data_IF_962686128927
#
_entry.id   IF_962686128927
#
_cell.length_a   1.000
_cell.length_b   1.000
_cell.length_c   1.000
_cell.angle_alpha   90.00
_cell.angle_beta   90.00
_cell.angle_gamma   90.00
#
_symmetry.space_group_name_H-M   'P 1'
#
loop_
_entity.id
_entity.type
_entity.pdbx_description
1 polymer ?
#
# COMPACT_ATOMS: atom_id res chain seq x y z
N UNK A 1 -34.24 20.51 1.78
CA UNK A 1 -34.11 21.16 0.62
C UNK A 1 -33.55 20.27 -0.76
N UNK A 2 -33.99 19.97 -1.79
CA UNK A 2 -33.24 19.55 -2.69
C UNK A 2 -32.60 20.38 -3.36
N UNK A 3 -31.62 20.05 -4.16
CA UNK A 3 -30.53 21.18 -4.99
C UNK A 3 -31.49 21.65 -5.92
N UNK A 4 -31.49 23.01 -6.05
CA UNK A 4 -31.76 23.48 -7.50
C UNK A 4 -31.45 23.37 -8.90
N UNK A 5 -32.33 23.75 -9.81
CA UNK A 5 -32.14 23.43 -11.07
C UNK A 5 -30.92 23.88 -11.87
N UNK A 6 -30.61 24.93 -11.26
CA UNK A 6 -28.54 25.46 -12.07
C UNK A 6 -27.66 24.50 -11.34
N UNK A 7 -27.96 23.75 -10.00
CA UNK A 7 -27.05 22.82 -9.55
C UNK A 7 -27.03 21.53 -10.10
N UNK A 8 -28.49 21.12 -10.71
CA UNK A 8 -28.95 19.95 -11.29
C UNK A 8 -28.21 19.81 -12.46
N UNK A 9 -27.95 20.84 -13.18
CA UNK A 9 -28.09 21.11 -14.37
C UNK A 9 -26.40 20.79 -14.50
N UNK A 10 -25.61 21.80 -13.64
CA UNK A 10 -24.13 21.75 -13.44
C UNK A 10 -23.54 20.48 -13.51
N UNK A 11 -24.14 19.27 -12.24
CA UNK A 11 -23.94 18.14 -12.13
C UNK A 11 -24.49 17.41 -13.11
N UNK A 12 -25.03 17.27 -13.91
CA UNK A 12 -25.72 16.82 -15.19
C UNK A 12 -24.35 17.11 -16.31
N UNK A 13 -24.01 17.90 -16.58
CA UNK A 13 -22.74 18.39 -17.73
C UNK A 13 -21.50 17.59 -16.98
N UNK A 14 -21.51 17.93 -15.99
CA UNK A 14 -19.98 17.24 -15.30
C UNK A 14 -20.13 15.49 -15.59
N UNK A 15 -21.06 14.82 -15.19
CA UNK A 15 -21.29 13.65 -15.26
C UNK A 15 -21.36 12.95 -16.88
N UNK A 16 -21.72 14.44 -18.01
CA UNK A 16 -21.85 13.72 -18.98
C UNK A 16 -19.93 13.64 -19.58
N UNK A 17 -19.49 14.73 -19.12
CA UNK A 17 -18.14 15.35 -19.45
C UNK A 17 -16.90 14.06 -19.10
N UNK A 18 -17.26 13.29 -17.54
CA UNK A 18 -17.05 12.12 -16.88
C UNK A 18 -16.61 11.26 -18.05
N UNK A 19 -18.19 10.88 -18.30
CA UNK A 19 -18.42 10.11 -18.78
C UNK A 19 -17.63 9.67 -20.47
N UNK A 20 -17.38 10.96 -21.16
CA UNK A 20 -16.97 11.35 -21.85
C UNK A 20 -15.02 10.78 -22.44
N UNK A 21 -14.89 11.35 -20.78
CA UNK A 21 -13.67 11.74 -20.65
C UNK A 21 -13.38 9.99 -20.32
N UNK A 22 -14.04 9.14 -19.46
CA UNK A 22 -13.82 7.34 -19.33
C UNK A 22 -13.51 6.75 -20.36
N UNK A 23 -14.75 7.11 -21.77
CA UNK A 23 -14.44 6.10 -22.99
C UNK A 23 -12.95 6.64 -23.77
N UNK A 24 -12.81 7.57 -23.58
CA UNK A 24 -10.99 8.04 -24.05
C UNK A 24 -10.30 7.32 -23.36
N UNK A 25 -10.54 7.39 -22.27
CA UNK A 25 -9.37 6.37 -21.58
C UNK A 25 -8.95 4.98 -21.34
N UNK A 26 -10.58 4.21 -22.27
CA UNK A 26 -10.60 3.09 -22.47
C UNK A 26 -9.49 2.27 -23.39
N UNK A 27 -8.82 3.25 -23.93
CA UNK A 27 -7.70 3.27 -25.04
C UNK A 27 -6.43 2.50 -24.16
N UNK A 28 -6.21 3.27 -22.88
CA UNK A 28 -5.41 2.70 -21.97
C UNK A 28 -5.35 1.72 -21.41
N UNK A 29 -6.21 0.95 -21.18
CA UNK A 29 -7.03 -0.14 -20.04
C UNK A 29 -5.67 -1.34 -20.36
N UNK A 30 -5.43 -1.52 -21.72
CA UNK A 30 -4.67 -2.42 -22.44
C UNK A 30 -3.38 -1.63 -22.96
N UNK A 31 -2.67 -0.53 -22.54
CA UNK A 31 -1.46 -0.25 -22.77
C UNK A 31 -0.75 -0.46 -21.73
N UNK A 32 0.58 -0.30 -21.94
CA UNK A 32 1.67 -0.17 -21.21
C UNK A 32 1.36 0.96 -20.79
N UNK A 33 1.95 1.31 -19.31
CA UNK A 33 2.09 2.93 -18.88
C UNK A 33 3.77 3.46 -19.87
N UNK A 34 3.90 4.35 -19.65
CA UNK A 34 4.91 5.08 -20.62
C UNK A 34 4.96 6.29 -20.69
N UNK A 35 6.19 7.16 -20.68
CA UNK A 35 6.52 8.38 -20.91
C UNK A 35 6.28 8.05 -22.50
N UNK A 36 6.78 9.51 -22.94
CA UNK A 36 6.64 10.06 -25.07
C UNK A 36 8.39 9.66 -25.26
N UNK A 37 9.08 9.22 -24.20
CA UNK A 37 10.34 8.97 -24.31
C UNK A 37 10.70 7.24 -24.33
N UNK A 38 9.49 6.88 -24.29
CA UNK A 38 9.69 5.01 -23.67
C UNK A 38 10.31 4.68 -22.43
N UNK A 39 10.30 5.67 -21.43
CA UNK A 39 10.34 4.62 -20.05
C UNK A 39 9.28 4.58 -19.13
N UNK A 40 9.10 2.96 -18.80
CA UNK A 40 8.06 2.35 -18.71
C UNK A 40 7.98 2.08 -17.07
N UNK A 41 6.75 2.73 -16.96
CA UNK A 41 5.96 2.77 -15.24
C UNK A 41 5.21 1.06 -15.20
N UNK A 42 5.42 1.11 -13.74
CA UNK A 42 4.52 0.01 -13.68
C UNK A 42 3.32 0.64 -12.59
N UNK A 43 1.84 0.33 -12.90
CA UNK A 43 0.79 0.93 -12.22
C UNK A 43 0.15 -0.07 -11.84
N UNK A 44 0.28 -0.37 -10.19
CA UNK A 44 -0.53 -1.26 -9.77
C UNK A 44 -2.01 -1.04 -9.04
N UNK A 45 -2.74 -1.83 -8.54
CA UNK A 45 -3.95 -1.04 -7.76
C UNK A 45 -3.48 -1.27 -6.03
N UNK A 46 -4.43 -0.25 -5.28
CA UNK A 46 -4.57 -0.86 -3.75
C UNK A 46 -6.35 -1.35 -3.82
N UNK A 47 -6.21 -2.40 -3.22
CA UNK A 47 -7.14 -3.39 -2.50
C UNK A 47 -7.42 -3.54 -1.30
N UNK A 48 -8.52 -3.48 -0.48
CA UNK A 48 -9.28 -3.63 0.94
C UNK A 48 -9.43 -5.14 0.75
N UNK A 49 -10.41 -5.79 -0.38
CA UNK A 49 -10.78 -7.31 -0.23
C UNK A 49 -10.44 -7.74 -1.74
N UNK A 50 -10.55 -9.26 -1.61
CA UNK A 50 -9.80 -10.20 -2.14
C UNK A 50 -10.74 -9.86 -3.61
N UNK A 51 -11.80 -9.25 -3.58
CA UNK A 51 -12.49 -9.44 -4.81
C UNK A 51 -12.49 -8.66 -5.53
N UNK A 52 -12.30 -6.81 -5.03
CA UNK A 52 -11.38 -5.70 -5.72
C UNK A 52 -10.19 -6.31 -6.51
N UNK A 53 -9.65 -7.14 -6.30
CA UNK A 53 -8.38 -7.72 -7.53
C UNK A 53 -8.75 -8.28 -8.67
N UNK A 54 -10.20 -8.95 -8.83
CA UNK A 54 -11.06 -9.15 -10.02
C UNK A 54 -10.72 -7.88 -10.90
N UNK A 55 -11.37 -6.56 -10.06
CA UNK A 55 -11.27 -5.10 -10.78
C UNK A 55 -10.85 -5.01 -11.13
N UNK A 56 -9.32 -5.00 -10.37
CA UNK A 56 -7.93 -4.12 -10.68
C UNK A 56 -7.66 -5.17 -12.15
N UNK A 57 -7.94 -6.07 -12.69
CA UNK A 57 -7.10 -6.81 -13.98
C UNK A 57 -7.99 -6.28 -14.77
N UNK A 58 -9.55 -5.82 -14.60
CA UNK A 58 -10.16 -5.19 -15.90
C UNK A 58 -9.64 -3.70 -16.30
N UNK A 59 -9.76 -3.00 -15.07
CA UNK A 59 -8.68 -1.60 -14.91
C UNK A 59 -7.41 -1.69 -15.57
N UNK A 60 -7.20 -2.90 -15.57
CA UNK A 60 -5.65 -2.76 -16.64
C UNK A 60 -4.18 -2.53 -15.64
N UNK A 61 -4.53 -3.20 -14.46
CA UNK A 61 -3.38 -3.17 -12.91
C UNK A 61 -2.49 -3.71 -13.45
N UNK A 62 -0.87 -3.34 -13.84
CA UNK A 62 0.48 -4.56 -13.45
C UNK A 62 0.19 -5.20 -12.40
N UNK A 63 -0.36 -5.61 -11.24
CA UNK A 63 -0.83 -6.06 -10.36
C UNK A 63 -1.05 -5.52 -8.98
N UNK A 64 -1.07 -6.34 -7.91
CA UNK A 64 -1.42 -5.16 -6.53
C UNK A 64 -0.17 -4.78 -5.64
N UNK A 65 -0.10 -3.88 -5.57
CA UNK A 65 0.97 -2.80 -5.21
C UNK A 65 0.32 -2.59 -3.44
N UNK A 66 -0.60 -2.96 -3.09
CA UNK A 66 -0.97 -2.42 -1.76
C UNK A 66 -2.35 -3.52 -1.49
N UNK A 67 -2.08 -4.84 -0.57
CA UNK A 67 -3.50 -5.04 -0.13
C UNK A 67 -3.65 -5.28 1.59
N UNK A 68 -4.18 -3.77 1.37
CA UNK A 68 -5.16 -3.86 3.23
C UNK A 68 -6.08 -5.01 3.72
N UNK A 69 -4.92 -5.80 4.43
CA UNK A 69 -5.68 -6.91 5.27
C UNK A 69 -6.54 -6.82 6.91
N UNK A 70 -7.04 -5.25 6.99
CA UNK A 70 -7.37 -5.10 7.60
C UNK A 70 -8.81 -5.34 7.90
N UNK A 71 -9.84 -5.30 6.75
CA UNK A 71 -11.21 -5.56 6.73
C UNK A 71 -11.44 -6.96 6.73
N UNK A 72 -10.10 -7.89 6.26
CA UNK A 72 -10.38 -9.12 6.49
C UNK A 72 -10.67 -9.32 8.46
N UNK A 73 -10.31 -8.68 8.75
CA UNK A 73 -10.49 -9.09 10.71
C UNK A 73 -11.92 -8.29 10.88
N UNK A 74 -12.57 -7.26 10.08
CA UNK A 74 -13.31 -6.73 10.75
C UNK A 74 -14.61 -7.21 9.99
N UNK A 75 -14.83 -7.95 8.72
CA UNK A 75 -15.68 -8.49 8.31
C UNK A 75 -16.53 -9.87 8.56
N UNK A 76 -15.98 -10.45 9.85
CA UNK A 76 -16.48 -11.69 10.40
C UNK A 76 -17.79 -11.19 11.21
N UNK A 77 -18.36 -9.84 11.55
CA UNK A 77 -19.27 -9.33 12.33
C UNK A 77 -20.78 -9.88 12.03
N UNK A 78 -20.95 -9.98 10.68
CA UNK A 78 -22.17 -10.10 10.06
C UNK A 78 -23.49 -10.89 10.13
N UNK A 79 -22.75 -12.13 9.63
CA UNK A 79 -23.66 -13.19 8.85
C UNK A 79 -24.70 -14.12 9.86
N UNK A 80 -23.83 -14.52 10.78
CA UNK A 80 -24.78 -15.39 11.65
C UNK A 80 -25.50 -15.24 13.46
N UNK A 81 -24.78 -14.09 13.70
CA UNK A 81 -26.29 -13.39 15.03
C UNK A 81 -25.37 -14.20 15.75
N UNK A 82 -23.83 -15.58 15.96
CA UNK A 82 -23.37 -15.64 16.66
C UNK A 82 -22.20 -15.30 16.69
N UNK A 83 -21.77 -14.20 17.47
CA UNK A 83 -20.72 -13.47 18.15
C UNK A 83 -18.93 -14.63 17.77
N UNK A 84 -19.33 -15.59 17.02
CA UNK A 84 -17.97 -16.17 16.85
C UNK A 84 -16.72 -15.51 15.62
N UNK A 85 -16.29 -14.28 16.55
CA UNK A 85 -15.71 -13.67 15.84
C UNK A 85 -14.18 -14.50 15.78
N UNK A 86 -13.75 -14.93 14.52
CA UNK A 86 -12.50 -15.33 14.84
C UNK A 86 -11.30 -14.39 13.62
N UNK A 87 -11.28 -13.95 13.79
CA UNK A 87 -10.68 -12.29 13.00
C UNK A 87 -9.30 -12.80 12.30
N UNK A 88 -8.33 -13.53 13.32
CA UNK A 88 -7.19 -14.50 13.35
C UNK A 88 -7.25 -16.17 13.05
N UNK A 89 -8.39 -16.16 12.00
CA UNK A 89 -8.49 -17.63 11.41
C UNK A 89 -7.82 -17.87 10.26
N UNK A 90 -6.83 -18.86 10.22
CA UNK A 90 -6.02 -19.11 9.10
C UNK A 90 -6.62 -19.25 8.12
N UNK A 91 -7.51 -20.08 7.98
CA UNK A 91 -7.99 -20.44 6.37
C UNK A 91 -8.55 -19.36 5.95
N UNK A 92 -9.45 -18.11 6.85
CA UNK A 92 -10.20 -17.23 6.32
C UNK A 92 -9.05 -16.21 5.65
N UNK A 93 -8.05 -16.18 6.57
CA UNK A 93 -6.92 -15.51 5.71
C UNK A 93 -6.03 -15.98 4.29
N UNK A 94 -6.20 -17.19 4.38
CA UNK A 94 -5.62 -18.51 3.41
C UNK A 94 -6.27 -17.96 2.30
N UNK A 95 -7.75 -18.63 2.38
CA UNK A 95 -8.69 -18.40 0.61
C UNK A 95 -8.69 -16.98 0.81
N UNK A 96 -8.85 -15.72 1.47
CA UNK A 96 -9.03 -14.53 0.73
C UNK A 96 -7.60 -13.82 0.04
N UNK A 97 -6.32 -14.36 -0.02
CA UNK A 97 -5.13 -14.26 -0.02
C UNK A 97 -4.62 -15.14 -1.84
N UNK A 98 -5.06 -16.48 -1.56
CA UNK A 98 -5.41 -17.45 -2.73
C UNK A 98 -6.26 -16.47 -3.85
N UNK A 99 -7.36 -16.20 -3.25
CA UNK A 99 -8.23 -15.65 -3.82
C UNK A 99 -7.67 -14.38 -5.29
N UNK A 100 -7.11 -13.44 -4.23
CA UNK A 100 -6.38 -12.32 -5.17
C UNK A 100 -4.94 -12.87 -6.38
N UNK A 101 -4.15 -13.88 -5.44
CA UNK A 101 -3.31 -14.49 -5.76
C UNK A 101 -3.13 -14.77 -7.57
N UNK A 102 -4.66 -15.81 -7.17
CA UNK A 102 -5.38 -16.70 -8.24
C UNK A 102 -5.32 -15.47 -9.59
N UNK A 103 -6.69 -14.75 -8.95
CA UNK A 103 -7.33 -13.28 -10.18
C UNK A 103 -5.70 -13.08 -10.58
N UNK A 104 -4.82 -12.50 -9.96
CA UNK A 104 -3.64 -11.90 -10.54
C UNK A 104 -2.92 -12.59 -11.69
N UNK A 105 -3.25 -14.35 -12.00
CA UNK A 105 -2.29 -14.31 -12.85
C UNK A 105 -1.00 -14.60 -13.16
N UNK A 106 -0.40 -14.60 -11.76
CA UNK A 106 1.54 -14.73 -11.82
C UNK A 106 1.43 -13.62 -11.71
N UNK A 107 0.81 -11.60 -11.93
CA UNK A 107 1.60 -10.74 -11.83
C UNK A 107 1.69 -10.29 -10.27
N UNK A 108 2.64 -9.56 -9.86
CA UNK A 108 2.78 -9.11 -8.36
C UNK A 108 1.48 -9.15 -7.60
N UNK A 109 1.33 -9.33 -6.17
CA UNK A 109 0.26 -9.12 -5.47
C UNK A 109 1.50 -8.89 -4.23
N UNK A 110 1.06 -7.66 -3.50
CA UNK A 110 1.65 -7.23 -2.24
C UNK A 110 0.82 -6.72 -1.03
N UNK A 111 1.01 -8.10 -0.64
CA UNK A 111 0.42 -7.57 0.77
C UNK A 111 0.56 -7.60 2.28
N UNK A 112 -0.01 -6.90 2.65
CA UNK A 112 0.04 -5.81 3.97
C UNK A 112 0.04 -6.65 5.03
N UNK A 113 1.03 -6.68 5.71
CA UNK A 113 0.67 -7.73 6.99
C UNK A 113 -0.12 -6.51 8.01
N UNK A 114 -0.76 -6.46 9.44
CA UNK A 114 -1.87 -6.36 10.16
C UNK A 114 -1.29 -5.04 10.71
N UNK A 115 -1.95 -3.92 9.53
CA UNK A 115 -1.94 -2.28 10.17
C UNK A 115 -3.14 -1.62 10.80
N UNK A 116 -3.34 -2.59 12.04
CA UNK A 116 -4.34 -1.70 13.21
C UNK A 116 -3.58 -1.80 14.21
N UNK A 117 -3.95 -0.83 15.28
CA UNK A 117 -4.30 -0.34 16.31
C UNK A 117 -5.49 -0.93 16.93
N UNK A 118 -5.41 -0.52 18.89
CA UNK A 118 -6.17 -0.67 19.86
C UNK A 118 -7.93 -0.64 19.23
N UNK A 119 -7.61 0.80 18.78
CA UNK A 119 -8.70 1.06 18.69
C UNK A 119 -9.63 0.22 17.69
N UNK A 120 -9.46 -0.19 16.37
CA UNK A 120 -9.74 -1.21 15.46
C UNK A 120 -10.19 -2.71 15.78
N UNK A 121 -9.28 -3.08 17.15
CA UNK A 121 -9.59 -4.55 17.68
C UNK A 121 -9.67 -4.65 19.13
N UNK A 122 -10.51 -4.12 19.96
CA UNK A 122 -10.90 -3.59 21.07
C UNK A 122 -12.19 -4.74 21.39
N UNK A 123 -12.91 -5.31 20.64
CA UNK A 123 -13.77 -6.31 20.32
C UNK A 123 -13.08 -7.98 20.31
N UNK A 124 -11.40 -8.09 20.24
CA UNK A 124 -11.05 -9.25 20.09
C UNK A 124 -10.50 -9.74 21.84
N UNK A 125 -11.63 -10.77 22.48
CA UNK A 125 -11.11 -11.16 23.43
C UNK A 125 -9.93 -11.90 24.14
N UNK A 126 -9.24 -12.37 23.04
CA UNK A 126 -7.68 -12.84 22.98
C UNK A 126 -6.60 -11.94 22.58
N UNK A 127 -6.54 -10.89 22.93
CA UNK A 127 -5.80 -9.33 23.06
C UNK A 127 -6.15 -8.46 24.22
N UNK A 128 -5.48 -8.29 24.87
CA UNK A 128 -5.93 -7.15 25.94
C UNK A 128 -5.75 -5.80 25.44
N UNK A 129 -5.92 -5.32 24.73
CA UNK A 129 -5.78 -3.56 24.21
C UNK A 129 -6.14 -2.63 25.39
N UNK A 130 -5.28 -2.12 25.87
CA UNK A 130 -5.80 -1.13 27.04
C UNK A 130 -6.21 0.39 26.04
N UNK A 131 -7.09 1.24 26.43
CA UNK A 131 -7.63 2.71 25.74
C UNK A 131 -6.51 3.26 25.63
N UNK A 132 -6.15 3.87 24.16
CA UNK A 132 -4.69 4.41 23.98
C UNK A 132 -4.83 5.99 23.74
N UNK A 133 -4.34 7.08 24.54
CA UNK A 133 -4.15 8.49 24.28
C UNK A 133 -4.40 9.03 22.97
N UNK A 134 -3.27 8.31 22.21
CA UNK A 134 -3.10 8.75 20.78
C UNK A 134 -2.51 7.41 20.22
N UNK A 135 -3.59 6.25 19.75
CA UNK A 135 -3.37 5.38 19.23
C UNK A 135 -2.74 5.23 17.49
N UNK A 136 -2.48 6.07 17.06
CA UNK A 136 -2.00 6.32 15.82
C UNK A 136 -0.25 5.64 16.20
N UNK A 137 -0.08 6.71 17.09
CA UNK A 137 1.63 6.32 17.98
C UNK A 137 1.87 5.93 18.65
N UNK A 138 0.69 4.58 19.39
CA UNK A 138 0.47 3.62 20.05
C UNK A 138 0.87 2.23 19.43
N UNK A 139 0.09 1.17 20.46
CA UNK A 139 0.18 -0.34 19.91
C UNK A 139 -0.13 -0.79 18.69
N UNK A 140 0.56 -0.92 17.65
CA UNK A 140 0.10 -0.86 16.43
C UNK A 140 0.76 -1.54 15.68
N UNK A 141 0.41 -2.11 13.93
CA UNK A 141 1.00 -2.60 13.25
C UNK A 141 1.98 -3.53 13.22
N UNK A 142 3.48 -3.09 13.42
CA UNK A 142 4.47 -4.06 13.13
C UNK A 142 4.84 -4.31 15.19
N UNK A 143 4.73 -2.95 16.25
CA UNK A 143 4.45 -3.29 17.08
C UNK A 143 3.81 -4.11 17.73
N UNK A 144 2.64 -4.18 17.34
CA UNK A 144 1.51 -5.09 18.03
C UNK A 144 1.47 -6.58 17.54
N UNK A 145 1.61 -6.83 16.21
CA UNK A 145 2.85 -7.82 16.15
C UNK A 145 3.45 -8.58 16.58
N UNK A 146 4.52 -7.66 17.01
CA UNK A 146 5.96 -8.23 18.04
C UNK A 146 5.44 -8.49 19.03
N UNK A 147 4.51 -7.69 19.39
CA UNK A 147 4.08 -7.84 21.25
C UNK A 147 3.17 -9.02 21.43
N UNK A 148 2.73 -9.26 20.58
CA UNK A 148 1.42 -10.99 20.37
C UNK A 148 2.19 -11.74 18.66
N UNK A 149 3.34 -11.91 19.16
CA UNK A 149 3.84 -12.82 18.12
C UNK A 149 2.80 -13.76 17.04
N UNK A 150 2.20 -14.61 17.65
CA UNK A 150 1.12 -15.92 17.43
C UNK A 150 0.44 -14.97 16.17
N UNK A 151 -0.41 -13.10 16.40
CA UNK A 151 -1.22 -12.87 15.39
C UNK A 151 -0.37 -12.67 13.76
N UNK A 152 0.92 -12.66 14.06
CA UNK A 152 2.18 -12.43 13.08
C UNK A 152 2.40 -14.00 12.20
N UNK A 153 2.09 -14.85 13.48
CA UNK A 153 2.78 -16.15 12.82
C UNK A 153 1.63 -16.78 12.07
N UNK A 154 0.22 -16.36 12.49
CA UNK A 154 -1.04 -17.23 11.80
C UNK A 154 -1.15 -16.39 10.40
N UNK A 155 -0.83 -14.99 10.64
CA UNK A 155 -0.95 -14.68 9.05
C UNK A 155 0.15 -14.38 8.25
N UNK A 156 1.32 -15.20 8.73
CA UNK A 156 2.25 -15.63 8.00
C UNK A 156 2.49 -17.02 7.34
N UNK A 157 1.73 -17.91 8.34
CA UNK A 157 1.16 -19.65 7.71
C UNK A 157 0.11 -19.15 6.49
N UNK A 158 -1.06 -18.28 6.59
CA UNK A 158 -1.51 -18.16 5.39
C UNK A 158 -1.26 -17.59 4.21
N UNK A 159 -0.09 -16.68 4.56
CA UNK A 159 0.42 -16.09 3.00
C UNK A 159 1.43 -16.71 2.59
N UNK A 160 2.48 -17.73 3.51
CA UNK A 160 3.15 -18.82 3.05
C UNK A 160 1.88 -19.78 2.29
N UNK A 161 0.73 -20.86 2.91
CA UNK A 161 0.19 -21.05 2.20
C UNK A 161 -0.37 -20.78 1.02
N UNK A 162 -0.52 -19.49 0.45
CA UNK A 162 -0.89 -19.13 -0.64
C UNK A 162 0.05 -18.48 -1.23
N UNK A 163 1.07 -18.52 -1.00
CA UNK A 163 2.09 -18.39 -1.70
C UNK A 163 2.48 -19.14 -3.23
N UNK A 164 1.70 -20.43 -3.03
CA UNK A 164 1.91 -21.43 -4.54
C UNK A 164 0.84 -21.05 -5.52
N UNK A 165 -0.04 -19.96 -5.36
CA UNK A 165 -1.07 -19.41 -6.20
C UNK A 165 -0.65 -18.51 -6.80
N UNK A 166 0.47 -17.87 -6.88
CA UNK A 166 0.84 -16.88 -7.96
C UNK A 166 1.88 -15.62 -6.98
N UNK A 167 2.45 -15.12 -7.46
CA UNK A 167 3.47 -13.97 -7.55
C UNK A 167 3.34 -13.30 -6.03
N UNK A 168 3.16 -14.16 -5.00
CA UNK A 168 3.36 -12.99 -3.61
C UNK A 168 4.68 -12.23 -3.08
N UNK A 169 4.03 -10.77 -2.48
CA UNK A 169 5.34 -10.35 -1.76
C UNK A 169 4.67 -9.63 -0.58
N UNK A 170 5.83 -10.38 0.92
CA UNK A 170 5.07 -9.86 2.25
C UNK A 170 5.56 -8.33 2.77
N UNK A 171 4.90 -7.52 2.66
CA UNK A 171 4.76 -5.78 3.37
C UNK A 171 4.54 -5.71 5.03
N UNK A 172 5.49 -5.40 5.59
CA UNK A 172 5.86 -4.62 7.01
C UNK A 172 5.44 -3.76 6.82
N UNK A 173 4.38 -3.26 7.62
CA UNK A 173 4.16 -1.69 7.93
C UNK A 173 4.54 -1.37 9.38
N UNK A 174 4.87 0.01 8.96
CA UNK A 174 5.35 0.87 10.39
C UNK A 174 6.51 0.84 10.86
N UNK A 175 7.65 0.41 10.07
CA UNK A 175 8.47 0.04 9.94
C UNK A 175 9.79 1.30 10.91
N UNK A 176 10.29 1.23 12.33
CA UNK A 176 11.04 2.34 12.55
C UNK A 176 12.36 1.52 12.75
N UNK A 177 12.98 0.78 13.10
CA UNK A 177 14.40 0.12 13.45
C UNK A 177 14.44 -1.12 12.38
N UNK A 178 15.78 -1.27 12.24
CA UNK A 178 16.56 -2.99 11.49
C UNK A 178 15.77 -3.97 12.27
N UNK A 179 15.99 -3.81 14.08
CA UNK A 179 15.69 -4.79 14.50
C UNK A 179 14.19 -5.49 14.62
N UNK A 180 13.25 -4.59 14.02
CA UNK A 180 11.72 -4.84 13.72
C UNK A 180 11.62 -5.42 12.56
N UNK A 181 12.43 -5.85 11.84
CA UNK A 181 12.36 -6.15 10.35
C UNK A 181 13.28 -7.43 10.86
N UNK A 182 14.57 -7.59 11.54
CA UNK A 182 14.97 -8.80 11.79
C UNK A 182 14.51 -9.93 12.61
N UNK A 183 13.11 -9.77 13.55
CA UNK A 183 12.27 -10.72 14.48
C UNK A 183 11.30 -10.54 13.42
N UNK A 184 11.18 -9.65 12.52
CA UNK A 184 9.67 -11.04 11.91
C UNK A 184 10.30 -11.55 10.45
N UNK A 185 11.32 -10.88 10.20
CA UNK A 185 11.94 -12.44 9.44
C UNK A 185 12.45 -13.42 10.12
N UNK A 186 12.69 -13.23 11.31
CA UNK A 186 12.64 -14.51 12.35
C UNK A 186 11.69 -15.35 12.09
N UNK A 187 10.55 -14.83 12.73
CA UNK A 187 9.16 -15.46 12.84
C UNK A 187 9.25 -16.20 11.44
N UNK A 188 8.97 -15.82 10.39
CA UNK A 188 9.06 -16.11 8.84
C UNK A 188 9.24 -17.12 8.72
N UNK A 189 10.73 -17.20 9.10
CA UNK A 189 12.04 -18.43 9.42
C UNK A 189 11.24 -19.51 9.94
N UNK A 190 10.73 -19.31 11.43
CA UNK A 190 10.13 -19.99 11.89
C UNK A 190 8.67 -20.92 11.72
N UNK A 191 7.85 -20.38 11.26
CA UNK A 191 6.61 -20.19 9.90
C UNK A 191 7.21 -21.38 8.86
N UNK A 192 7.93 -21.21 8.09
CA UNK A 192 8.74 -21.59 6.84
C UNK A 192 9.11 -23.02 7.45
N UNK A 193 9.57 -23.23 8.61
CA UNK A 193 10.11 -24.08 9.34
C UNK A 193 8.86 -25.39 9.90
N UNK A 194 7.86 -24.82 10.39
CA UNK A 194 6.86 -25.28 10.89
C UNK A 194 5.96 -26.24 9.43
N UNK A 195 5.91 -25.19 8.54
CA UNK A 195 4.76 -25.59 7.16
C UNK A 195 5.93 -26.81 6.55
N UNK A 196 7.45 -26.88 6.76
CA UNK A 196 7.79 -27.88 5.85
C UNK A 196 8.15 -28.97 6.92
N UNK A 197 7.83 -29.30 8.17
CA UNK A 197 7.21 -29.87 8.97
C UNK A 197 6.28 -30.88 8.60
N UNK A 198 5.29 -30.04 8.74
CA UNK A 198 4.00 -30.23 8.00
C UNK A 198 3.70 -30.94 6.86
N UNK A 199 4.75 -30.89 6.27
CA UNK A 199 4.59 -31.15 4.44
C UNK A 199 3.58 -30.35 3.74
N UNK A 200 3.47 -28.82 4.54
CA UNK A 200 2.64 -28.28 3.42
C UNK A 200 3.56 -27.29 2.34
N UNK A 201 2.90 -26.96 0.98
CA UNK A 201 3.78 -26.82 -0.07
C UNK A 201 3.04 -24.97 0.61
N UNK A 202 4.94 -24.38 0.34
CA UNK A 202 4.60 -23.09 0.27
C UNK A 202 6.62 -22.51 -0.92
N UNK A 203 6.28 -21.70 -1.09
CA UNK A 203 7.25 -20.71 -1.68
C UNK A 203 8.47 -20.76 -0.82
N UNK A 204 9.45 -21.08 -0.81
CA UNK A 204 10.55 -20.55 0.17
C UNK A 204 11.14 -19.12 -0.31
N UNK A 205 11.11 -18.37 -1.32
CA UNK A 205 11.70 -17.10 -1.71
C UNK A 205 10.65 -16.62 -1.58
N UNK A 206 9.50 -15.84 -1.08
CA UNK A 206 8.72 -15.26 -1.11
C UNK A 206 9.23 -13.77 -0.35
N UNK A 207 9.20 -12.62 -1.12
CA UNK A 207 10.08 -11.53 -1.01
C UNK A 207 9.75 -10.76 0.24
N UNK A 208 10.23 -10.06 1.49
CA UNK A 208 9.51 -9.34 2.77
C UNK A 208 10.64 -7.98 2.29
N UNK A 209 9.12 -7.43 2.21
CA UNK A 209 9.79 -5.57 2.28
C UNK A 209 8.89 -4.79 3.32
N UNK A 210 9.44 -3.90 3.14
CA UNK A 210 8.71 -3.07 4.35
C UNK A 210 8.19 -1.40 3.32
N UNK A 211 6.97 -1.28 4.28
CA UNK A 211 6.36 0.31 4.07
C UNK A 211 7.07 1.10 5.03
N UNK A 212 7.71 1.95 4.24
CA UNK A 212 8.46 3.04 4.55
C UNK A 212 7.34 4.57 4.65
N UNK A 213 6.68 4.35 5.99
CA UNK A 213 5.99 5.52 6.05
C UNK A 213 6.06 6.26 7.83
N UNK A 214 7.02 6.44 7.94
CA UNK A 214 7.79 6.84 9.62
C UNK A 214 8.75 7.76 9.07
N UNK A 215 9.14 9.00 9.57
CA UNK A 215 10.70 9.86 9.34
C UNK A 215 11.37 8.94 9.55
N UNK A 216 11.66 8.13 10.49
CA UNK A 216 12.79 6.83 11.23
C UNK A 216 12.81 6.41 9.94
N UNK A 217 11.80 5.23 9.26
CA UNK A 217 12.23 4.33 8.62
C UNK A 217 12.61 5.52 7.17
N UNK A 218 11.82 6.51 6.65
CA UNK A 218 13.08 7.40 5.45
C UNK A 218 14.66 7.52 5.86
N UNK A 219 14.93 8.26 7.12
CA UNK A 219 16.14 8.56 7.56
C UNK A 219 16.99 6.96 7.91
N UNK A 220 17.02 6.14 7.80
CA UNK A 220 17.41 4.91 8.41
C UNK A 220 17.45 3.75 6.66
N UNK A 221 16.91 4.48 5.84
CA UNK A 221 16.40 3.99 4.56
C UNK A 221 17.93 3.14 4.31
N UNK A 222 18.85 3.48 4.16
CA UNK A 222 20.47 2.98 3.52
C UNK A 222 20.47 1.74 4.49
N UNK A 223 19.98 1.80 5.64
CA UNK A 223 20.14 -0.28 6.77
C UNK A 223 19.27 -0.48 6.46
N UNK A 224 17.81 0.15 6.36
CA UNK A 224 16.88 -0.59 6.22
C UNK A 224 17.12 -1.59 5.10
N UNK A 225 17.55 -1.30 3.44
CA UNK A 225 17.87 -1.69 2.42
C UNK A 225 18.16 -2.76 2.63
N UNK A 226 19.42 -2.82 3.27
CA UNK A 226 20.20 -4.59 3.50
C UNK A 226 19.61 -5.51 4.28
N UNK A 227 18.18 -5.47 5.01
CA UNK A 227 17.40 -6.62 5.64
C UNK A 227 15.69 -6.44 4.58
N UNK A 228 15.95 -5.53 3.50
CA UNK A 228 14.65 -5.47 3.06
C UNK A 228 14.55 -5.88 1.23
N UNK A 229 13.59 -6.31 1.04
CA UNK A 229 14.14 -7.06 -0.36
C UNK A 229 13.12 -6.51 -1.60
N UNK A 230 12.54 -5.32 -0.66
CA UNK A 230 11.86 -3.89 -1.41
C UNK A 230 11.36 -3.10 -0.23
N UNK A 231 11.00 -2.08 -1.54
CA UNK A 231 10.54 -0.51 -0.45
C UNK A 231 8.77 -0.39 -0.80
N UNK A 232 8.13 0.19 -0.33
CA UNK A 232 6.78 0.95 -0.50
C UNK A 232 7.07 1.73 0.36
N UNK A 233 6.29 3.35 -0.34
CA UNK A 233 6.30 4.44 0.52
C UNK A 233 5.07 4.59 0.63
N UNK A 234 4.41 4.81 2.05
CA UNK A 234 3.36 5.38 2.24
C UNK A 234 3.38 6.63 2.68
N UNK A 235 2.74 7.23 1.67
CA UNK A 235 2.93 8.68 1.56
C UNK A 235 1.82 9.80 2.99
N UNK A 236 0.87 9.05 3.02
CA UNK A 236 -0.07 9.47 3.72
C UNK A 236 0.32 9.62 5.01
N UNK A 237 0.87 8.15 6.18
CA UNK A 237 1.69 8.36 7.32
C UNK A 237 2.66 8.93 7.52
N UNK A 238 3.68 8.74 6.07
CA UNK A 238 4.84 9.71 5.80
C UNK A 238 4.81 10.63 6.23
N UNK A 239 3.52 11.85 5.56
CA UNK A 239 3.33 12.89 5.47
C UNK A 239 2.86 13.49 7.30
N UNK A 240 1.88 12.67 7.98
CA UNK A 240 1.19 12.74 9.42
C UNK A 240 2.52 12.42 9.96
N UNK A 241 3.05 11.70 9.85
CA UNK A 241 4.16 11.19 11.46
C UNK A 241 5.48 12.79 10.70
N UNK A 242 5.48 12.80 9.62
CA UNK A 242 7.05 13.88 9.30
C UNK A 242 6.56 15.30 10.02
N UNK A 243 5.05 15.68 9.99
CA UNK A 243 4.27 16.70 10.07
C UNK A 243 3.80 17.32 11.66
N UNK A 244 3.79 15.83 12.07
CA UNK A 244 3.11 15.70 13.69
C UNK A 244 1.41 15.90 13.02
N UNK A 245 0.85 16.03 12.32
CA UNK A 245 -0.65 16.47 11.77
C UNK A 245 -1.83 14.86 11.67
N UNK A 246 -2.45 14.65 12.52
CA UNK A 246 -3.47 13.87 12.32
C UNK A 246 -4.49 14.77 10.80
N UNK A 247 -4.67 13.73 10.07
CA UNK A 247 -4.96 14.04 8.62
C UNK A 247 -6.83 13.63 8.75
N UNK A 248 -7.24 13.15 10.02
CA UNK A 248 -8.28 12.60 10.25
C UNK A 248 -8.95 13.65 11.36
N UNK A 249 -7.96 14.70 11.88
CA UNK A 249 -8.61 15.77 12.77
C UNK A 249 -9.42 16.91 12.24
N UNK A 250 -10.25 17.32 11.93
CA UNK A 250 -10.62 18.46 11.18
C UNK A 250 -9.81 19.91 11.45
N UNK A 251 -9.61 20.24 13.15
CA UNK A 251 -8.84 20.98 13.32
C UNK A 251 -7.25 21.36 12.60
N UNK A 252 -6.66 20.59 12.63
CA UNK A 252 -5.47 20.43 11.94
C UNK A 252 -5.11 20.23 10.53
N UNK A 253 -6.09 18.85 10.30
CA UNK A 253 -5.90 18.39 8.89
C UNK A 253 -6.44 19.62 7.63
N UNK A 254 -6.28 20.49 7.74
CA UNK A 254 -6.05 21.81 7.08
C UNK A 254 -4.26 22.49 6.88
N UNK A 255 -3.36 21.65 7.67
CA UNK A 255 -2.33 22.25 7.53
C UNK A 255 -1.65 20.80 6.99
N UNK A 256 -2.09 19.31 6.59
CA UNK A 256 -1.41 18.63 5.86
C UNK A 256 -1.38 18.98 4.65
N UNK A 257 0.76 18.51 4.28
CA UNK A 257 0.49 19.06 3.08
C UNK A 257 1.43 18.16 2.60
N UNK A 258 1.37 17.40 1.70
CA UNK A 258 1.94 15.80 1.05
C UNK A 258 3.23 16.48 0.31
N UNK A 259 3.08 17.71 -0.35
CA UNK A 259 4.27 18.51 -0.69
C UNK A 259 5.43 19.37 0.17
N UNK A 260 4.86 19.51 1.07
CA UNK A 260 5.98 19.74 2.10
C UNK A 260 7.37 19.08 1.93
N UNK A 261 8.18 20.44 1.77
CA UNK A 261 9.74 19.92 1.54
C UNK A 261 10.64 18.66 2.40
N UNK A 262 10.11 18.85 3.69
CA UNK A 262 10.72 17.55 4.42
C UNK A 262 10.08 16.21 4.09
N UNK A 263 8.83 16.27 3.72
CA UNK A 263 8.20 15.15 3.38
C UNK A 263 8.78 14.60 1.98
N UNK A 264 8.87 15.70 0.63
CA UNK A 264 9.80 15.45 -0.19
C UNK A 264 11.26 14.91 -0.21
N UNK A 265 11.84 15.25 0.37
CA UNK A 265 13.03 15.28 0.80
C UNK A 265 13.26 13.78 1.11
N UNK A 266 12.50 13.24 2.25
CA UNK A 266 12.95 11.98 3.18
C UNK A 266 11.98 10.57 1.94
N UNK A 267 11.30 11.01 0.78
CA UNK A 267 10.75 10.44 -0.13
C UNK A 267 12.03 10.25 -0.92
N UNK A 268 12.44 11.16 -1.30
CA UNK A 268 13.79 11.23 -2.32
C UNK A 268 14.81 10.83 -1.52
N UNK A 269 15.42 10.47 -0.54
CA UNK A 269 16.32 9.82 0.38
C UNK A 269 15.71 8.69 0.02
N UNK A 270 15.10 7.82 0.29
CA UNK A 270 14.19 6.74 0.47
C UNK A 270 14.68 5.71 -1.16
N UNK A 271 14.24 6.68 -1.93
CA UNK A 271 14.54 6.55 -3.74
C UNK A 271 15.95 5.90 -3.80
N UNK A 272 17.02 6.91 -2.88
CA UNK A 272 17.85 7.03 -3.64
C UNK A 272 19.03 5.68 -2.81
N UNK A 273 18.38 5.77 -1.65
CA UNK A 273 18.67 4.71 -0.60
C UNK A 273 18.01 3.07 -1.37
N UNK A 274 17.27 2.91 -1.94
CA UNK A 274 16.58 1.87 -2.56
C UNK A 274 17.68 1.46 -3.96
N UNK A 275 17.64 2.58 -4.92
CA UNK A 275 18.97 2.95 -5.72
C UNK A 275 20.02 2.12 -5.56
N UNK A 276 20.82 2.61 -4.50
CA UNK A 276 21.88 2.23 -3.98
C UNK A 276 22.03 1.08 -3.61
N UNK A 277 20.71 0.44 -3.22
CA UNK A 277 21.13 -1.12 -2.61
C UNK A 277 20.39 -2.03 -3.86
N UNK A 278 20.30 -1.75 -5.01
CA UNK A 278 19.69 -2.21 -6.06
C UNK A 278 18.14 -3.49 -5.76
N UNK A 279 17.54 -2.43 -4.68
CA UNK A 279 15.85 -3.21 -4.34
C UNK A 279 15.05 -2.25 -5.17
N UNK A 280 13.50 -2.82 -5.31
CA UNK A 280 12.67 -2.24 -5.55
C UNK A 280 12.17 -0.93 -4.76
N UNK A 281 11.98 -0.13 -5.59
CA UNK A 281 10.84 0.84 -4.28
C UNK A 281 10.00 1.50 -5.24
N UNK A 282 8.52 0.90 -4.85
CA UNK A 282 7.40 1.98 -5.01
C UNK A 282 6.68 2.77 -4.26
N UNK A 283 5.63 3.59 -4.56
CA UNK A 283 4.69 4.41 -3.68
C UNK A 283 3.24 3.66 -3.77
N UNK A 284 2.46 3.71 -2.21
CA UNK A 284 0.91 2.73 -2.55
C UNK A 284 0.14 3.89 -1.85
N UNK A 285 0.75 5.06 -1.19
CA UNK A 285 -0.20 6.41 -0.77
C UNK A 285 -0.78 6.50 -1.89
N UNK A 286 -1.84 7.90 -1.07
CA UNK A 286 -2.99 8.37 -1.75
C UNK A 286 -2.11 9.24 -2.84
N UNK A 287 -0.83 9.96 -2.88
CA UNK A 287 0.10 10.94 -4.08
C UNK A 287 0.30 10.24 -5.33
N UNK A 288 0.12 8.69 -5.18
CA UNK A 288 0.32 7.82 -5.79
C UNK A 288 -0.50 7.89 -7.44
N UNK A 289 -2.29 8.24 -6.80
CA UNK A 289 -3.09 8.51 -7.65
C UNK A 289 -3.84 10.10 -8.09
N UNK A 290 -2.72 11.27 -7.72
CA UNK A 290 -2.83 12.54 -7.63
C UNK A 290 -2.21 12.87 -8.84
N UNK A 291 -2.48 13.34 -10.42
CA UNK A 291 -2.04 13.84 -11.53
C UNK A 291 -0.48 14.65 -10.90
N UNK A 292 -0.43 15.44 -10.33
CA UNK A 292 0.57 16.67 -9.68
C UNK A 292 1.67 15.76 -8.77
N UNK A 293 1.01 14.80 -7.98
CA UNK A 293 1.90 14.19 -6.78
C UNK A 293 2.55 13.12 -7.87
N UNK A 294 2.17 12.84 -8.96
CA UNK A 294 2.30 11.46 -9.91
C UNK A 294 3.67 12.11 -10.69
N UNK A 295 3.52 13.02 -11.16
CA UNK A 295 4.46 14.12 -11.92
C UNK A 295 5.92 14.24 -11.13
N UNK A 296 5.94 14.81 -9.66
CA UNK A 296 6.57 14.63 -9.22
C UNK A 296 7.46 14.02 -8.57
N UNK A 297 6.64 12.37 -8.36
CA UNK A 297 7.20 11.35 -7.83
C UNK A 297 8.08 10.38 -8.56
N UNK A 298 7.72 10.95 -10.10
CA UNK A 298 8.27 10.16 -11.25
C UNK A 298 9.46 10.47 -11.54
N UNK A 299 9.40 12.13 -11.34
CA UNK A 299 10.92 12.65 -11.76
C UNK A 299 11.45 12.90 -10.56
N UNK A 300 11.76 11.96 -9.27
CA UNK A 300 12.00 11.64 -8.16
C UNK A 300 12.48 10.01 -8.49
N UNK A 301 12.26 9.53 -9.76
CA UNK A 301 13.18 8.24 -9.97
C UNK A 301 11.78 7.32 -9.77
N UNK A 302 10.78 7.57 -8.88
CA UNK A 302 9.73 5.90 -8.59
C UNK A 302 9.20 5.89 -10.43
N UNK A 303 9.10 4.33 -10.33
CA UNK A 303 8.74 3.96 -11.87
C UNK A 303 7.63 3.05 -11.47
N UNK A 304 7.27 2.70 -10.18
CA UNK A 304 6.06 1.78 -9.58
C UNK A 304 5.20 2.60 -8.59
N UNK A 305 4.01 2.83 -9.01
CA UNK A 305 2.80 3.46 -8.59
C UNK A 305 2.00 2.80 -8.13
N UNK A 306 1.32 2.59 -6.77
CA UNK A 306 0.17 1.82 -6.39
C UNK A 306 -1.28 2.87 -5.71
N UNK A 307 -2.03 2.69 -6.46
CA UNK A 307 -3.35 3.64 -6.50
C UNK A 307 -5.06 2.75 -6.31
N UNK A 308 -5.90 3.66 -6.23
CA UNK A 308 -7.47 2.69 -6.59
C UNK A 308 -7.37 2.56 -8.06
N UNK A 309 -7.45 1.45 -8.66
CA UNK A 309 -7.96 0.76 -10.11
C UNK A 309 -8.32 1.58 -10.98
N UNK A 310 -8.90 2.45 -10.69
CA UNK A 310 -10.34 3.32 -11.32
C UNK A 310 -8.82 4.16 -11.71
N UNK A 311 -7.77 4.85 -10.82
CA UNK A 311 -7.49 6.09 -11.78
C UNK A 311 -6.10 5.17 -12.88
N UNK A 312 -5.78 4.07 -12.58
CA UNK A 312 -4.47 3.51 -13.52
C UNK A 312 -4.95 4.20 -15.17
N UNK A 313 -6.32 3.96 -15.45
CA UNK A 313 -6.13 4.39 -17.45
C UNK A 313 -5.74 5.77 -17.11
N UNK A 314 -5.71 6.61 -16.19
CA UNK A 314 -5.81 8.28 -16.47
C UNK A 314 -4.44 8.41 -15.95
N UNK A 315 -3.70 7.78 -15.53
CA UNK A 315 -2.47 7.77 -14.66
C UNK A 315 -1.43 7.53 -16.23
N UNK A 316 -1.76 6.17 -16.95
CA UNK A 316 -1.48 5.76 -17.88
C UNK A 316 -1.10 7.01 -19.11
N UNK A 317 -2.69 7.44 -18.87
CA UNK A 317 -2.72 9.18 -20.24
C UNK A 317 -1.67 9.85 -19.67
N UNK A 318 -1.98 10.85 -18.40
CA UNK A 318 -1.30 11.39 -18.06
C UNK A 318 0.20 11.29 -18.14
N UNK A 319 0.87 10.16 -18.25
CA UNK A 319 2.63 9.80 -17.97
C UNK A 319 2.76 9.77 -19.34
N UNK A 320 2.26 9.63 -20.26
CA UNK A 320 2.55 9.52 -22.13
C UNK A 320 2.20 10.84 -22.55
N UNK A 321 2.08 11.70 -21.91
CA UNK A 321 2.01 13.36 -22.17
C UNK A 321 3.34 14.13 -22.12
N UNK A 322 4.48 13.37 -20.86
CA UNK A 322 5.77 14.02 -20.67
C UNK A 322 6.82 12.72 -21.13
N UNK A 323 8.02 13.87 -21.26
CA UNK A 323 8.90 12.90 -21.07
C UNK A 323 9.61 12.75 -20.08
N UNK A 324 10.52 11.83 -19.45
CA UNK A 324 11.06 11.48 -18.09
C UNK A 324 12.16 13.16 -17.42
N UNK A 325 12.53 13.91 -18.71
CA UNK A 325 13.33 14.86 -18.66
C UNK A 325 12.60 16.52 -18.06
N UNK A 326 11.45 16.01 -18.81
CA UNK A 326 10.32 16.93 -18.51
C UNK A 326 9.88 16.69 -16.85
N UNK A 327 9.84 15.36 -16.31
CA UNK A 327 9.40 15.23 -15.44
C UNK A 327 10.38 15.55 -14.32
N UNK A 328 12.10 15.08 -14.66
CA UNK A 328 12.70 15.56 -13.75
C UNK A 328 13.22 16.68 -13.44
N UNK A 329 12.75 17.92 -14.22
CA UNK A 329 12.72 19.00 -13.68
C UNK A 329 11.53 19.77 -13.11
N UNK A 330 10.23 19.19 -13.38
CA UNK A 330 9.47 19.42 -12.79
C UNK A 330 9.34 18.93 -10.88
N UNK A 331 10.05 17.99 -10.65
CA UNK A 331 10.55 17.39 -9.19
C UNK A 331 11.51 18.02 -8.86
N UNK A 332 12.91 18.26 -9.76
CA UNK A 332 13.90 19.41 -8.86
C UNK A 332 13.02 21.02 -8.35
N UNK A 333 12.34 21.43 -9.54
CA UNK A 333 11.23 22.50 -8.53
C UNK A 333 10.88 22.22 -7.58
N UNK A 334 10.15 21.81 -7.08
CA UNK A 334 9.75 21.10 -5.47
C UNK A 334 10.67 20.99 -4.40
N UNK A 335 11.64 20.62 -4.94
CA UNK A 335 12.91 19.84 -4.02
C UNK A 335 14.13 20.87 -3.70
N UNK A 336 13.98 22.31 -4.70
CA UNK A 336 14.90 22.98 -4.33
C UNK A 336 13.88 24.99 -3.81
N UNK A 337 12.46 24.49 -4.27
CA UNK A 337 11.95 25.97 -3.71
C UNK A 337 11.80 25.60 -2.20
N UNK A 338 12.66 26.66 -2.12
CA UNK A 338 12.84 27.25 -0.52
C UNK A 338 12.31 28.87 -0.62
#
# INVERSE_FOLDING_TARGET
AGPDDATLSEYRKKIEEEKAHGEKLKIFLTKSAETKDGTKFQLYANIGTPEEADFAVKEGADGIGLFRTEFLYMSTVHETGNYAYRPFDEDVQFNAYKHALGAMNGKPVTIRTLDAGGDKLIHSADIPIAEEKNPLMGLRAVRLSLAYPQLLKTQLRALYRASIYGNLRIMLPLITTVDQVKQCKSIAKTVRNELRAENIPFNDKVPIGIMVETAAAALLSDSLAKHSDFFSIGTNDLTQYTLGIDRENPAVSGLYDEFNLAVLRLIAMTVDAAGKAGIPVSVCGEMAGKNDSVLVLSGMGLRSLSMSAKLISGIKELLSRFTIDELNAISAKHLNSL
#
